data_IF_775416584683
#
_entry.id   IF_775416584683
#
_cell.length_a   1.000
_cell.length_b   1.000
_cell.length_c   1.000
_cell.angle_alpha   90.00
_cell.angle_beta   90.00
_cell.angle_gamma   90.00
#
_symmetry.space_group_name_H-M   'P 1'
#
loop_
_entity.id
_entity.type
_entity.pdbx_description
1 polymer ?
#
# COMPACT_ATOMS: atom_id res chain seq x y z
N UNK A 1 1.54 -11.06 -22.58
CA UNK A 1 0.47 -9.71 -23.42
C UNK A 1 1.92 -9.83 -24.95
N UNK A 2 1.09 -9.75 -26.06
CA UNK A 2 1.91 -9.53 -26.86
C UNK A 2 3.16 -8.39 -27.06
N UNK A 3 4.05 -8.47 -28.02
CA UNK A 3 4.73 -7.40 -28.08
C UNK A 3 4.25 -5.90 -28.14
N UNK A 4 2.99 -5.41 -28.68
CA UNK A 4 2.43 -4.62 -29.29
C UNK A 4 1.74 -3.60 -28.06
N UNK A 5 1.61 -4.75 -27.36
CA UNK A 5 0.79 -4.38 -25.82
C UNK A 5 1.51 -4.15 -24.51
N UNK A 6 3.37 -4.63 -24.76
CA UNK A 6 3.93 -4.58 -23.93
C UNK A 6 4.25 -2.80 -24.02
N UNK A 7 4.85 -3.14 -25.16
CA UNK A 7 5.11 -1.13 -25.56
C UNK A 7 3.96 -0.25 -25.37
N UNK A 8 2.67 -0.70 -25.21
CA UNK A 8 2.14 0.22 -24.96
C UNK A 8 1.83 0.13 -23.77
N UNK A 9 2.15 -0.88 -22.76
CA UNK A 9 1.99 -0.88 -21.39
C UNK A 9 3.02 0.15 -20.44
N UNK A 10 4.38 0.22 -21.52
CA UNK A 10 5.53 0.71 -20.76
C UNK A 10 5.44 2.04 -20.99
N UNK A 11 4.60 2.86 -22.48
CA UNK A 11 4.33 3.81 -22.59
C UNK A 11 3.44 4.76 -21.94
N UNK A 12 2.13 3.78 -21.09
CA UNK A 12 1.20 4.28 -20.26
C UNK A 12 1.83 4.83 -19.07
N UNK A 13 2.73 3.15 -18.59
CA UNK A 13 3.62 3.61 -16.94
C UNK A 13 4.04 4.71 -17.50
N UNK A 14 4.50 5.05 -18.33
CA UNK A 14 5.56 6.25 -18.39
C UNK A 14 4.38 7.51 -18.19
N UNK A 15 3.40 7.51 -18.97
CA UNK A 15 2.87 8.70 -18.60
C UNK A 15 1.77 8.98 -17.28
N UNK A 16 1.99 7.75 -16.52
CA UNK A 16 1.99 8.12 -15.00
C UNK A 16 2.91 8.94 -14.09
N UNK A 17 4.28 8.88 -14.99
CA UNK A 17 5.53 9.79 -14.27
C UNK A 17 5.31 10.95 -15.07
N UNK A 18 4.73 10.72 -16.19
CA UNK A 18 4.83 12.30 -16.87
C UNK A 18 4.17 13.13 -16.73
N UNK A 19 2.82 13.18 -17.00
CA UNK A 19 1.71 14.14 -16.92
C UNK A 19 0.59 14.04 -15.48
N UNK A 20 0.47 15.22 -14.86
CA UNK A 20 -0.23 15.36 -13.82
C UNK A 20 -1.65 14.80 -13.72
N UNK A 21 -1.87 14.04 -12.94
CA UNK A 21 -3.07 13.07 -13.68
C UNK A 21 -4.73 14.09 -13.71
N UNK A 22 -4.48 15.16 -13.85
CA UNK A 22 -5.72 16.75 -13.63
C UNK A 22 -5.57 16.57 -15.26
N UNK A 23 -4.37 16.52 -15.97
CA UNK A 23 -4.45 16.52 -17.43
C UNK A 23 -4.79 14.99 -18.66
N UNK A 24 -6.11 15.38 -18.84
CA UNK A 24 -6.80 14.16 -19.97
C UNK A 24 -6.04 12.57 -19.27
N UNK A 25 -6.85 12.20 -18.57
CA UNK A 25 -6.65 10.20 -18.75
C UNK A 25 -5.76 9.96 -18.33
N UNK A 26 -4.40 10.85 -17.99
CA UNK A 26 -2.92 10.21 -17.86
C UNK A 26 -2.56 10.18 -19.25
N UNK A 27 -2.51 10.74 -20.15
CA UNK A 27 -1.56 10.78 -21.40
C UNK A 27 -0.97 12.01 -21.49
N UNK A 28 0.18 12.31 -21.95
CA UNK A 28 1.31 13.04 -21.76
C UNK A 28 0.48 14.13 -22.97
N UNK A 29 -0.04 15.51 -22.89
CA UNK A 29 -1.08 16.25 -24.00
C UNK A 29 0.66 17.05 -24.61
N UNK A 30 1.36 16.91 -25.19
CA UNK A 30 2.45 17.40 -26.11
C UNK A 30 1.63 18.07 -26.91
N UNK A 31 2.86 19.30 -27.48
CA UNK A 31 1.79 20.41 -28.23
C UNK A 31 1.54 19.95 -29.27
N UNK A 32 1.70 18.52 -30.12
CA UNK A 32 0.78 18.11 -31.28
C UNK A 32 -0.25 17.75 -31.20
N UNK A 33 -1.50 18.30 -31.58
CA UNK A 33 -2.51 17.77 -31.66
C UNK A 33 -3.16 16.30 -32.35
N UNK A 34 -2.21 15.85 -32.95
CA UNK A 34 -2.08 14.86 -33.75
C UNK A 34 -2.07 13.63 -32.66
N UNK A 35 -0.83 13.68 -32.51
CA UNK A 35 0.00 12.56 -31.30
C UNK A 35 -0.88 12.35 -30.33
N UNK A 36 -1.58 13.69 -29.13
CA UNK A 36 -2.53 14.00 -28.48
C UNK A 36 -3.44 12.89 -28.50
N UNK A 37 -4.54 13.09 -29.49
CA UNK A 37 -5.36 12.43 -29.84
C UNK A 37 -5.18 10.71 -30.31
N UNK A 38 -3.99 10.65 -30.61
CA UNK A 38 -3.72 9.55 -31.08
C UNK A 38 -3.31 8.50 -29.95
N UNK A 39 -2.41 9.25 -29.11
CA UNK A 39 -1.82 8.87 -27.76
C UNK A 39 -3.76 8.26 -26.53
N UNK A 40 -4.20 9.69 -26.64
CA UNK A 40 -5.28 9.54 -25.85
C UNK A 40 -6.05 7.67 -26.62
N UNK A 41 -6.86 7.85 -27.66
CA UNK A 41 -7.60 7.21 -28.32
C UNK A 41 -6.86 5.38 -28.06
N UNK A 42 -5.09 5.45 -28.24
CA UNK A 42 -4.52 4.04 -27.66
C UNK A 42 -4.26 3.67 -26.35
N UNK A 43 -4.46 4.41 -25.43
CA UNK A 43 -4.75 4.53 -24.15
C UNK A 43 -6.31 4.12 -23.99
N UNK A 44 -7.30 4.72 -24.19
CA UNK A 44 -8.99 3.78 -24.18
C UNK A 44 -8.72 2.82 -24.68
N UNK A 45 -8.80 2.59 -26.17
CA UNK A 45 -8.65 1.22 -26.36
C UNK A 45 -7.47 0.20 -25.68
N UNK A 46 -6.37 0.44 -25.17
CA UNK A 46 -5.87 -0.06 -24.32
C UNK A 46 -6.64 -1.00 -22.79
N UNK A 47 -6.93 0.18 -22.46
CA UNK A 47 -8.11 0.02 -21.11
C UNK A 47 -9.04 -0.83 -21.20
N UNK A 48 -9.76 -0.86 -22.90
CA UNK A 48 -11.29 -1.10 -22.87
C UNK A 48 -11.16 -2.88 -23.59
N UNK A 49 -9.76 -3.22 -23.58
CA UNK A 49 -9.68 -4.03 -24.37
C UNK A 49 -9.82 -5.70 -23.26
N UNK A 50 -10.30 -6.24 -23.47
CA UNK A 50 -10.76 -7.73 -22.87
C UNK A 50 -9.79 -8.71 -22.81
N UNK A 51 -9.05 -8.33 -24.21
CA UNK A 51 -7.49 -9.28 -23.86
C UNK A 51 -6.37 -8.90 -22.84
N UNK A 52 -6.40 -7.67 -22.38
CA UNK A 52 -5.22 -7.31 -21.64
C UNK A 52 -6.01 -7.89 -20.38
N UNK A 53 -5.41 -9.14 -19.77
CA UNK A 53 -5.61 -9.49 -18.48
C UNK A 53 -5.55 -8.58 -17.22
N UNK A 54 -6.00 -8.97 -16.35
CA UNK A 54 -5.47 -8.30 -14.97
C UNK A 54 -3.81 -9.27 -13.75
N UNK A 55 -4.47 -10.08 -14.56
CA UNK A 55 -3.18 -11.08 -14.30
C UNK A 55 -1.67 -10.81 -15.28
N UNK A 56 -1.92 -10.97 -16.24
CA UNK A 56 -1.06 -10.49 -17.02
C UNK A 56 -0.19 -8.91 -16.62
N UNK A 57 -1.19 -7.71 -16.48
CA UNK A 57 -0.64 -6.71 -15.49
C UNK A 57 0.16 -6.52 -14.62
N UNK A 58 0.08 -7.69 -13.82
CA UNK A 58 0.56 -7.55 -12.19
C UNK A 58 1.69 -8.12 -12.24
N UNK A 59 2.09 -8.99 -13.28
CA UNK A 59 3.63 -9.59 -13.45
C UNK A 59 4.63 -8.66 -13.32
N UNK A 60 4.48 -7.72 -14.13
CA UNK A 60 5.59 -6.18 -13.79
C UNK A 60 5.63 -6.16 -12.38
N UNK A 61 4.80 -6.24 -11.93
CA UNK A 61 4.48 -5.80 -10.11
C UNK A 61 5.23 -6.65 -9.70
N UNK A 62 4.98 -8.13 -9.45
CA UNK A 62 4.94 -9.01 -9.02
C UNK A 62 6.76 -9.25 -9.69
N UNK A 63 7.02 -9.06 -10.46
CA UNK A 63 8.52 -9.09 -10.95
C UNK A 63 9.73 -8.00 -10.29
N UNK A 64 9.25 -6.52 -10.09
CA UNK A 64 9.62 -5.66 -9.11
C UNK A 64 9.92 -6.50 -7.62
N UNK A 65 9.10 -6.80 -7.37
CA UNK A 65 8.67 -7.23 -6.06
C UNK A 65 9.84 -8.42 -5.91
N UNK A 66 9.83 -9.46 -6.82
CA UNK A 66 10.71 -10.22 -6.18
C UNK A 66 11.82 -10.15 -6.46
N UNK A 67 12.54 -8.80 -7.05
CA UNK A 67 13.74 -8.21 -7.35
C UNK A 67 14.20 -7.77 -6.07
N UNK A 68 13.29 -6.84 -5.57
CA UNK A 68 13.54 -6.21 -4.15
C UNK A 68 13.70 -7.14 -3.42
N UNK A 69 12.65 -8.22 -3.13
CA UNK A 69 13.11 -9.42 -2.11
C UNK A 69 14.80 -9.70 -2.24
N UNK A 70 15.20 -10.15 -3.01
CA UNK A 70 16.64 -10.43 -3.43
C UNK A 70 17.46 -9.43 -2.77
N UNK A 71 17.14 -8.05 -2.78
CA UNK A 71 17.87 -7.24 -1.90
C UNK A 71 17.86 -6.91 -0.05
N UNK A 72 16.61 -8.27 0.07
CA UNK A 72 16.59 -8.22 1.97
C UNK A 72 17.35 -8.97 2.23
N UNK A 73 17.60 -8.22 3.78
CA UNK A 73 18.89 -8.87 4.48
C UNK A 73 17.90 -9.42 5.66
N UNK A 74 16.80 -9.22 6.17
CA UNK A 74 15.86 -10.03 7.07
C UNK A 74 15.47 -10.99 6.80
N UNK A 75 15.47 -11.81 7.39
CA UNK A 75 14.75 -13.60 7.43
C UNK A 75 13.47 -13.65 6.88
N UNK A 76 12.72 -12.78 6.44
CA UNK A 76 11.28 -12.62 5.65
C UNK A 76 11.08 -11.03 4.93
N UNK A 77 10.09 -11.32 4.65
CA UNK A 77 9.43 -9.98 4.36
C UNK A 77 7.75 -10.15 4.32
N UNK A 78 7.73 -8.88 4.85
CA UNK A 78 5.84 -8.31 4.94
C UNK A 78 4.97 -8.42 3.86
N UNK A 79 4.13 -9.40 4.00
CA UNK A 79 3.26 -8.76 3.07
C UNK A 79 1.65 -8.26 3.82
N UNK A 80 1.75 -7.05 3.49
CA UNK A 80 0.80 -6.40 4.43
C UNK A 80 -0.45 -6.27 3.29
N UNK A 81 -2.11 -6.58 4.17
CA UNK A 81 -2.95 -6.90 3.51
C UNK A 81 -4.20 -5.75 4.12
N UNK A 82 -4.69 -4.71 3.48
CA UNK A 82 -6.04 -3.94 3.76
C UNK A 82 -6.64 -3.26 2.40
N UNK A 83 -7.64 -2.82 3.01
CA UNK A 83 -8.79 -2.43 1.82
C UNK A 83 -8.87 -0.50 2.20
N UNK A 84 -9.61 -0.49 0.95
CA UNK A 84 -9.77 1.33 0.96
C UNK A 84 -11.15 1.05 -0.03
N UNK A 85 -11.29 2.32 0.56
CA UNK A 85 -13.21 2.70 -0.40
C UNK A 85 -12.35 4.03 -1.26
N UNK A 86 -12.77 3.33 -2.86
CA UNK A 86 -12.46 4.64 -3.86
C UNK A 86 -14.12 5.27 -4.00
N UNK A 87 -14.18 6.77 -3.52
CA UNK A 87 -15.31 7.52 -3.73
C UNK A 87 -15.45 8.43 -5.35
N UNK A 88 -16.42 7.94 -6.32
CA UNK A 88 -16.41 8.37 -7.64
C UNK A 88 -18.55 9.51 -6.82
N UNK A 89 -18.64 9.94 -5.90
CA UNK A 89 -19.72 10.60 -6.07
C UNK A 89 -20.12 11.67 -6.94
N UNK A 90 -19.54 12.71 -7.62
CA UNK A 90 -19.51 13.07 -8.35
C UNK A 90 -19.52 12.97 -9.94
N UNK A 91 -19.05 11.24 -10.22
CA UNK A 91 -18.88 10.85 -11.76
C UNK A 91 -19.83 10.10 -11.90
N UNK A 92 -21.04 10.66 -12.66
CA UNK A 92 -22.73 10.21 -13.30
C UNK A 92 -22.66 8.78 -14.24
N UNK A 93 -21.28 9.21 -15.00
CA UNK A 93 -21.09 8.42 -15.94
C UNK A 93 -20.62 6.78 -15.54
N UNK A 94 -20.05 6.50 -14.51
CA UNK A 94 -19.76 5.39 -14.34
C UNK A 94 -20.67 4.21 -14.28
N UNK A 95 -20.94 2.79 -14.51
CA UNK A 95 -21.71 2.12 -14.86
C UNK A 95 -21.67 1.15 -13.78
N UNK A 96 -20.92 0.89 -13.45
CA UNK A 96 -20.55 -0.61 -12.42
C UNK A 96 -20.48 -0.32 -10.81
N UNK A 97 -20.56 1.27 -10.33
CA UNK A 97 -20.39 1.41 -9.14
C UNK A 97 -21.28 0.49 -8.28
N UNK A 98 -21.07 0.18 -6.96
CA UNK A 98 -21.43 -0.47 -5.69
C UNK A 98 -21.60 0.40 -4.44
N UNK A 99 -22.65 -0.08 -4.03
CA UNK A 99 -23.32 0.76 -2.46
C UNK A 99 -21.88 -0.14 -1.47
N UNK A 100 -21.50 0.45 -0.74
CA UNK A 100 -20.25 0.12 0.28
C UNK A 100 -20.65 0.10 1.32
N UNK A 101 -21.10 1.32 2.28
CA UNK A 101 -21.52 1.19 3.97
C UNK A 101 -22.41 1.87 4.36
N UNK A 102 -22.63 3.22 3.65
CA UNK A 102 -23.60 3.97 3.93
C UNK A 102 -24.28 3.90 2.60
N UNK A 103 -25.89 4.68 2.34
CA UNK A 103 -26.72 4.30 1.37
C UNK A 103 -26.37 5.34 0.31
N UNK A 104 -25.28 6.57 1.15
CA UNK A 104 -24.62 7.88 0.22
C UNK A 104 -23.39 7.26 -0.46
N UNK A 105 -22.48 6.26 -0.07
CA UNK A 105 -21.29 5.82 0.00
C UNK A 105 -21.33 5.18 -1.71
N UNK A 106 -20.86 5.13 -2.20
CA UNK A 106 -21.44 4.72 -3.61
C UNK A 106 -19.91 4.70 -4.38
N UNK A 107 -19.01 4.05 -5.11
CA UNK A 107 -18.23 3.86 -5.50
C UNK A 107 -17.30 1.98 -5.72
N UNK A 108 -16.30 1.86 -5.11
CA UNK A 108 -15.84 0.48 -5.55
C UNK A 108 -14.64 0.63 -4.13
N UNK A 109 -14.73 -0.68 -3.85
CA UNK A 109 -14.10 -1.10 -2.95
C UNK A 109 -12.49 -2.14 -3.29
N UNK A 110 -11.07 -1.33 -3.00
CA UNK A 110 -9.86 -1.39 -3.64
C UNK A 110 -9.35 -2.63 -2.62
N UNK A 111 -9.42 -3.36 -2.54
CA UNK A 111 -8.51 -4.92 -1.56
C UNK A 111 -7.03 -5.02 -2.24
N UNK A 112 -5.64 -4.32 -1.54
CA UNK A 112 -4.28 -4.94 -1.71
C UNK A 112 -3.81 -5.77 -1.11
N UNK A 113 -2.52 -6.08 -1.69
CA UNK A 113 -1.65 -7.10 -0.79
C UNK A 113 -0.37 -6.45 -1.18
N UNK A 114 0.15 -5.48 -0.30
CA UNK A 114 1.08 -4.48 -0.49
C UNK A 114 2.83 -5.52 -0.16
N UNK A 115 3.71 -5.69 -0.95
CA UNK A 115 4.45 -6.78 -0.37
C UNK A 115 5.54 -5.04 0.37
N UNK A 116 6.55 -5.39 1.38
CA UNK A 116 6.97 -4.39 1.83
C UNK A 116 8.24 -4.74 2.82
N UNK A 117 9.36 -4.07 2.96
CA UNK A 117 10.75 -5.09 3.25
C UNK A 117 10.41 -5.08 4.98
N UNK A 118 11.32 -5.55 5.48
CA UNK A 118 11.34 -6.09 7.20
C UNK A 118 12.48 -5.67 7.48
N UNK A 119 13.40 -4.89 7.07
CA UNK A 119 14.55 -3.99 7.59
C UNK A 119 14.69 -2.53 7.20
N UNK A 120 13.60 -2.11 6.55
CA UNK A 120 13.60 -0.78 7.07
C UNK A 120 11.80 -0.15 7.08
N UNK A 121 11.27 -0.88 6.10
CA UNK A 121 9.76 -0.83 6.28
C UNK A 121 9.33 0.13 4.97
N UNK A 122 10.07 0.06 3.43
CA UNK A 122 10.33 0.51 2.24
C UNK A 122 9.21 -0.64 1.82
N UNK A 123 7.94 -0.19 0.85
CA UNK A 123 6.91 -0.39 -0.12
C UNK A 123 7.75 -1.09 -1.11
N UNK A 124 7.71 -1.97 -1.38
CA UNK A 124 8.47 -2.75 -2.49
C UNK A 124 7.02 -2.73 -4.03
N UNK A 125 6.28 -3.29 -3.91
CA UNK A 125 5.34 -3.47 -5.23
C UNK A 125 3.82 -4.29 -4.65
N UNK A 126 2.76 -4.27 -4.71
CA UNK A 126 0.99 -4.55 -5.09
C UNK A 126 1.33 -5.61 -5.37
N UNK A 127 1.24 -6.63 -4.74
CA UNK A 127 1.50 -8.27 -5.27
C UNK A 127 0.13 -8.71 -5.78
N UNK A 128 -1.32 -8.58 -5.12
CA UNK A 128 -2.50 -9.35 -6.08
C UNK A 128 -3.44 -7.75 -5.15
N UNK A 129 -4.34 -7.31 -6.19
CA UNK A 129 -5.33 -6.38 -5.84
C UNK A 129 -6.85 -6.77 -6.75
N UNK A 130 -7.53 -6.66 -5.97
CA UNK A 130 -9.13 -6.88 -6.28
C UNK A 130 -9.95 -5.72 -6.09
N UNK A 131 -11.02 -5.36 -7.16
CA UNK A 131 -11.81 -4.30 -7.33
C UNK A 131 -13.19 -4.59 -7.62
N UNK A 132 -13.99 -4.48 -6.16
CA UNK A 132 -15.00 -4.85 -6.27
C UNK A 132 -16.29 -3.92 -6.73
N UNK A 133 -16.91 -4.58 -7.47
CA UNK A 133 -17.80 -3.52 -8.49
C UNK A 133 -19.20 -4.40 -8.30
N UNK A 134 -20.63 -3.52 -8.65
CA UNK A 134 -21.82 -4.37 -9.07
C UNK A 134 -21.73 -5.34 -9.65
N UNK A 135 -20.96 -5.46 -10.82
CA UNK A 135 -20.63 -6.59 -11.73
C UNK A 135 -19.60 -7.70 -11.08
N UNK A 136 -19.33 -7.59 -9.77
CA UNK A 136 -18.55 -8.84 -9.25
C UNK A 136 -17.35 -8.47 -8.71
N UNK A 137 -16.36 -9.05 -8.36
CA UNK A 137 -14.76 -8.42 -8.12
C UNK A 137 -14.13 -8.78 -9.38
N UNK A 138 -13.07 -8.02 -9.91
CA UNK A 138 -12.53 -7.46 -10.56
C UNK A 138 -10.68 -8.21 -9.83
N UNK A 139 -9.93 -9.13 -10.49
CA UNK A 139 -9.06 -9.82 -10.19
C UNK A 139 -7.53 -9.62 -10.53
N UNK A 140 -6.40 -9.57 -10.19
CA UNK A 140 -4.93 -9.97 -10.45
C UNK A 140 -5.00 -10.88 -10.15
N UNK A 141 -5.39 -12.20 -9.38
CA UNK A 141 -5.77 -13.73 -9.33
C UNK A 141 -6.52 -14.33 -9.99
N UNK A 142 -6.10 -16.04 -11.01
CA UNK A 142 -7.09 -16.45 -11.65
C UNK A 142 -7.93 -17.38 -11.01
N UNK A 143 -8.59 -18.20 -10.89
CA UNK A 143 -10.06 -17.51 -11.34
C UNK A 143 -9.96 -15.82 -10.20
N UNK A 144 -10.81 -15.61 -10.12
CA UNK A 144 -11.03 -14.12 -9.55
C UNK A 144 -11.95 -14.55 -8.28
N UNK A 145 -11.74 -13.94 -7.08
CA UNK A 145 -12.41 -14.59 -5.50
C UNK A 145 -14.12 -14.13 -6.40
N UNK A 146 -14.67 -15.42 -5.68
CA UNK A 146 -16.38 -15.04 -5.34
C UNK A 146 -16.62 -13.63 -4.48
N UNK A 147 -17.81 -12.89 -4.96
CA UNK A 147 -18.40 -11.82 -4.51
C UNK A 147 -18.38 -11.89 -2.76
N UNK A 148 -17.39 -11.71 -1.79
CA UNK A 148 -17.11 -12.41 -0.11
C UNK A 148 -16.81 -11.02 0.35
N UNK A 149 -17.04 -11.05 1.58
CA UNK A 149 -16.09 -9.67 2.22
C UNK A 149 -14.90 -9.82 1.99
N UNK A 150 -14.15 -8.56 1.78
CA UNK A 150 -12.67 -8.81 1.90
C UNK A 150 -11.57 -9.53 2.32
N UNK A 151 -12.21 -9.40 4.31
CA UNK A 151 -11.31 -10.11 4.92
C UNK A 151 -11.43 -11.67 4.41
N UNK A 152 -12.37 -12.34 3.89
CA UNK A 152 -12.35 -13.66 3.75
C UNK A 152 -11.33 -14.00 2.53
N UNK A 153 -11.31 -12.79 1.67
CA UNK A 153 -10.35 -12.91 0.47
C UNK A 153 -8.62 -13.16 0.89
N UNK A 154 -8.36 -12.56 2.18
CA UNK A 154 -6.89 -12.81 3.35
C UNK A 154 -6.21 -14.25 2.44
N UNK A 155 -7.22 -15.04 2.94
CA UNK A 155 -6.66 -16.67 3.13
C UNK A 155 -6.56 -17.19 2.21
N UNK A 156 -7.38 -17.20 0.86
CA UNK A 156 -7.09 -17.20 -0.91
C UNK A 156 -5.79 -16.60 -1.24
N UNK A 157 -5.41 -15.48 -0.76
CA UNK A 157 -4.68 -14.41 -1.50
C UNK A 157 -3.02 -15.36 -0.86
N UNK A 158 -3.09 -15.94 0.90
CA UNK A 158 -2.57 -16.37 1.23
C UNK A 158 -1.60 -17.86 0.66
N UNK A 159 -2.71 -18.19 0.13
CA UNK A 159 -2.37 -19.22 -0.64
C UNK A 159 -1.84 -18.86 -1.95
N UNK A 160 -2.20 -18.49 -2.71
CA UNK A 160 -1.54 -17.61 -3.74
C UNK A 160 -0.25 -17.50 -3.59
N UNK A 161 0.02 -15.91 -2.68
CA UNK A 161 1.33 -15.95 -2.04
C UNK A 161 2.54 -17.00 -2.31
N UNK A 162 2.47 -18.07 -1.68
CA UNK A 162 3.17 -19.54 -1.83
C UNK A 162 4.04 -19.82 -3.62
N UNK A 163 2.85 -19.06 -4.48
CA UNK A 163 3.48 -19.00 -5.97
C UNK A 163 3.65 -17.97 -6.36
N UNK A 164 4.07 -16.91 -5.79
CA UNK A 164 4.79 -15.91 -6.58
C UNK A 164 6.47 -16.53 -6.54
N UNK A 165 7.05 -17.29 -5.96
CA UNK A 165 8.49 -17.34 -6.22
C UNK A 165 9.32 -15.92 -5.07
N UNK A 166 8.99 -16.16 -3.97
CA UNK A 166 9.96 -14.95 -3.31
C UNK A 166 11.12 -15.48 -2.91
N UNK A 167 12.37 -14.69 -2.64
CA UNK A 167 13.08 -15.87 -2.09
C UNK A 167 13.72 -15.71 -0.75
N UNK A 168 12.18 -15.13 -0.15
CA UNK A 168 12.23 -15.21 1.43
C UNK A 168 11.15 -15.86 1.64
N UNK A 169 10.05 -15.92 2.97
CA UNK A 169 9.14 -16.26 3.68
C UNK A 169 8.08 -15.38 3.93
N UNK A 170 7.27 -15.14 4.08
CA UNK A 170 6.33 -13.95 4.23
C UNK A 170 5.59 -13.96 5.22
N UNK A 171 5.23 -12.79 6.42
CA UNK A 171 4.94 -12.51 7.20
C UNK A 171 4.18 -11.61 7.24
N UNK A 172 2.81 -12.05 7.15
CA UNK A 172 1.10 -11.50 6.59
C UNK A 172 1.02 -10.82 7.91
N UNK A 173 0.80 -9.35 7.23
CA UNK A 173 0.58 -7.87 8.22
C UNK A 173 -1.16 -7.84 8.21
N UNK A 174 -1.54 -7.75 8.71
CA UNK A 174 -3.47 -7.44 8.70
C UNK A 174 -3.86 -6.60 10.22
N UNK A 175 -4.93 -5.51 10.30
CA UNK A 175 -5.35 -5.12 11.03
C UNK A 175 -6.20 -5.92 11.92
N UNK A 176 -6.84 -4.97 13.00
CA UNK A 176 -7.71 -5.68 13.77
C UNK A 176 -8.89 -6.41 13.16
N UNK A 177 -9.73 -6.25 12.05
CA UNK A 177 -10.76 -6.69 11.23
C UNK A 177 -9.90 -8.37 11.47
N UNK A 178 -8.92 -8.74 11.64
CA UNK A 178 -8.77 -9.89 11.36
C UNK A 178 -8.70 -10.84 12.23
N UNK A 179 -8.81 -10.12 13.68
CA UNK A 179 -8.46 -10.53 14.88
C UNK A 179 -9.61 -11.58 15.28
N UNK A 180 -9.57 -13.46 14.81
CA UNK A 180 -10.36 -14.18 14.92
C UNK A 180 -9.71 -15.30 15.51
N UNK A 181 -9.89 -15.96 16.01
CA UNK A 181 -9.63 -17.60 16.31
C UNK A 181 -9.84 -18.01 15.68
N UNK A 182 -10.56 -18.43 14.68
CA UNK A 182 -10.82 -19.02 13.55
C UNK A 182 -9.99 -19.04 12.45
N UNK A 183 -9.64 -17.51 12.19
CA UNK A 183 -8.33 -17.18 10.99
C UNK A 183 -6.81 -17.76 12.03
N UNK A 184 -6.57 -17.31 13.03
CA UNK A 184 -5.67 -17.52 13.73
C UNK A 184 -5.04 -19.35 13.74
N UNK A 185 -5.98 -20.39 14.12
CA UNK A 185 -6.04 -21.25 14.02
C UNK A 185 -5.78 -22.51 12.92
N UNK A 186 -6.61 -21.61 11.22
CA UNK A 186 -6.65 -21.59 10.07
C UNK A 186 -5.52 -21.69 9.80
N UNK A 187 -4.73 -20.53 9.68
CA UNK A 187 -3.46 -20.00 8.99
C UNK A 187 -2.26 -20.66 9.64
N UNK A 188 -2.53 -20.86 10.98
CA UNK A 188 -1.14 -21.66 11.86
C UNK A 188 -1.11 -22.74 11.28
N UNK A 189 -2.44 -23.72 11.02
CA UNK A 189 -2.63 -24.86 10.97
C UNK A 189 -1.86 -25.62 9.81
N UNK A 190 -1.54 -24.16 8.66
CA UNK A 190 -0.96 -24.24 7.26
C UNK A 190 -0.01 -23.67 7.36
N UNK A 191 0.60 -23.29 8.53
CA UNK A 191 2.34 -22.57 8.28
C UNK A 191 2.49 -21.51 8.06
N UNK A 192 1.26 -20.55 7.94
CA UNK A 192 1.24 -19.12 7.53
C UNK A 192 2.09 -18.63 8.78
N UNK A 193 3.00 -17.34 8.81
CA UNK A 193 3.33 -17.06 9.25
C UNK A 193 2.76 -15.02 9.73
N UNK A 194 2.13 -14.78 10.72
CA UNK A 194 0.99 -13.29 10.78
C UNK A 194 1.68 -12.88 12.05
N UNK A 195 1.05 -11.31 11.84
CA UNK A 195 1.70 -10.16 12.64
C UNK A 195 -0.27 -9.53 12.92
N UNK A 196 -0.76 -9.83 14.04
CA UNK A 196 -2.40 -9.13 13.58
C UNK A 196 -2.49 -8.41 15.00
N UNK A 197 -3.21 -6.87 14.69
CA UNK A 197 -3.73 -6.39 16.04
C UNK A 197 -4.58 -7.22 16.21
N UNK A 198 -5.07 -7.39 17.98
CA UNK A 198 -5.93 -8.21 18.83
C UNK A 198 -6.82 -6.61 18.98
N UNK A 199 -7.88 -7.54 19.50
CA UNK A 199 -8.41 -6.55 20.16
C UNK A 199 -8.71 -7.43 21.67
N UNK A 200 -9.12 -6.81 22.69
CA UNK A 200 -9.56 -7.48 24.38
C UNK A 200 -10.40 -7.93 24.07
N UNK A 201 -9.03 -9.21 24.29
CA UNK A 201 -9.94 -11.05 24.34
C UNK A 201 -9.39 -11.22 25.84
N UNK A 202 -9.79 -12.74 25.92
CA UNK A 202 -9.28 -13.07 27.45
C UNK A 202 -8.59 -14.51 26.75
N UNK A 203 -7.46 -14.41 27.25
CA UNK A 203 -6.65 -16.28 27.21
C UNK A 203 -5.85 -16.39 28.19
N UNK A 204 -5.29 -17.48 28.02
CA UNK A 204 -4.71 -17.64 29.27
C UNK A 204 -3.27 -17.18 29.42
N UNK A 205 -2.42 -16.77 30.33
CA UNK A 205 -1.54 -16.18 30.92
C UNK A 205 -0.84 -16.52 32.20
N UNK A 206 0.26 -17.20 32.08
CA UNK A 206 0.45 -18.12 33.42
C UNK A 206 -0.51 -18.85 34.07
N UNK A 207 -1.03 -19.50 33.10
CA UNK A 207 -2.06 -20.66 33.62
C UNK A 207 -3.29 -20.08 33.99
N UNK A 208 -3.51 -18.66 33.82
CA UNK A 208 -4.69 -17.79 34.29
C UNK A 208 -5.63 -16.92 33.23
N UNK A 209 -6.40 -17.08 33.55
CA UNK A 209 -7.59 -16.56 32.30
C UNK A 209 -7.78 -15.10 32.37
N UNK A 210 -7.11 -14.03 31.88
CA UNK A 210 -6.39 -12.63 31.76
C UNK A 210 -7.19 -12.13 30.64
N UNK A 211 -7.40 -10.67 30.88
CA UNK A 211 -7.54 -9.83 29.18
C UNK A 211 -6.73 -9.86 28.88
N UNK A 212 -6.21 -9.12 27.23
CA UNK A 212 -4.97 -9.18 27.43
C UNK A 212 -4.64 -6.97 27.48
N UNK A 213 -5.67 -6.81 27.50
CA UNK A 213 -5.45 -5.07 28.21
C UNK A 213 -5.20 -5.70 29.95
N UNK A 214 -5.35 -6.10 30.61
CA UNK A 214 -5.07 -6.31 32.08
C UNK A 214 -3.81 -7.15 31.94
N UNK A 215 -3.50 -7.75 31.14
CA UNK A 215 -1.64 -8.44 30.86
C UNK A 215 -0.72 -6.74 30.07
N UNK A 216 -1.25 -6.00 29.65
CA UNK A 216 -0.69 -4.98 29.09
C UNK A 216 -0.44 -4.16 29.97
N UNK A 217 -1.91 -3.50 31.02
CA UNK A 217 -1.27 -2.98 32.20
C UNK A 217 -0.45 -3.78 33.11
N UNK A 218 -0.39 -5.01 33.33
CA UNK A 218 0.20 -5.09 34.27
C UNK A 218 1.98 -5.37 33.79
N UNK A 219 2.32 -5.74 32.66
CA UNK A 219 3.37 -5.69 32.05
C UNK A 219 4.12 -3.59 32.23
N UNK A 220 3.41 -2.82 31.69
CA UNK A 220 3.15 -1.61 32.01
C UNK A 220 3.86 -1.03 33.49
N UNK A 221 2.82 -1.81 34.44
CA UNK A 221 3.22 -1.55 35.76
C UNK A 221 4.68 -2.28 36.62
N UNK A 222 4.85 -3.34 36.00
CA UNK A 222 6.43 -3.73 36.49
C UNK A 222 7.61 -3.78 35.35
N UNK A 223 7.24 -2.13 34.51
CA UNK A 223 8.20 -1.54 33.92
C UNK A 223 8.78 -2.29 32.68
N UNK A 224 8.49 -3.63 32.18
CA UNK A 224 8.87 -4.68 31.48
C UNK A 224 8.66 -3.81 30.11
N UNK A 225 7.90 -2.59 29.63
CA UNK A 225 8.14 -2.35 28.52
C UNK A 225 9.89 -1.18 28.44
N UNK A 226 10.16 -1.74 27.62
CA UNK A 226 11.54 -0.79 26.99
C UNK A 226 11.29 0.44 25.71
N UNK A 227 11.97 1.15 26.39
CA UNK A 227 12.26 2.10 24.80
C UNK A 227 13.06 1.63 23.65
N UNK A 228 12.74 1.22 22.54
CA UNK A 228 13.21 0.79 21.62
C UNK A 228 13.63 1.60 20.09
N UNK A 229 13.53 2.69 20.66
CA UNK A 229 14.11 3.80 19.53
C UNK A 229 12.85 5.20 19.09
N UNK A 230 13.07 5.86 18.40
CA UNK A 230 12.52 7.15 17.51
C UNK A 230 11.31 6.69 16.79
N UNK A 231 10.15 7.01 16.54
CA UNK A 231 9.07 6.75 15.86
C UNK A 231 8.52 8.06 15.64
N UNK A 232 7.14 7.89 14.39
CA UNK A 232 6.82 9.17 14.22
C UNK A 232 4.86 8.45 14.33
N UNK A 233 4.10 9.59 15.11
CA UNK A 233 2.80 9.60 14.85
C UNK A 233 2.13 10.88 14.65
N UNK A 234 1.04 10.90 13.42
CA UNK A 234 0.62 12.37 13.30
C UNK A 234 1.43 13.54 13.08
N UNK A 235 2.88 13.02 12.57
CA UNK A 235 3.48 13.97 11.87
C UNK A 235 4.63 14.56 13.51
N UNK A 236 4.36 14.17 14.47
CA UNK A 236 4.48 14.22 15.78
C UNK A 236 6.26 13.38 15.88
N UNK A 237 7.28 13.88 16.98
CA UNK A 237 8.46 12.47 17.37
C UNK A 237 7.71 11.59 18.31
N UNK A 238 7.93 10.31 18.59
CA UNK A 238 7.75 9.57 19.30
C UNK A 238 8.87 8.76 19.77
N UNK A 239 9.08 8.13 21.10
CA UNK A 239 9.33 7.15 21.62
C UNK A 239 8.50 5.68 21.13
N UNK A 240 9.16 4.49 20.98
CA UNK A 240 8.67 3.49 20.44
C UNK A 240 8.91 2.60 21.76
N UNK A 241 8.11 1.91 22.65
CA UNK A 241 8.18 1.26 23.31
C UNK A 241 7.82 -0.23 23.74
N UNK A 242 7.92 -1.52 23.64
CA UNK A 242 7.80 -2.48 23.68
C UNK A 242 8.00 -3.75 24.64
N UNK A 243 6.52 -4.58 24.84
CA UNK A 243 7.24 -5.24 25.52
C UNK A 243 6.33 -6.88 25.13
N UNK A 244 7.20 -7.92 25.53
CA UNK A 244 6.39 -9.51 24.93
C UNK A 244 6.34 -10.56 26.17
N UNK A 245 5.06 -10.79 26.08
CA UNK A 245 5.26 -12.38 27.14
C UNK A 245 4.20 -13.38 25.75
N UNK A 246 4.07 -14.75 26.19
CA UNK A 246 3.70 -15.96 25.82
C UNK A 246 2.21 -15.59 26.38
N UNK A 247 1.04 -15.78 25.35
CA UNK A 247 -0.03 -16.14 25.95
C UNK A 247 -1.08 -17.30 24.62
N UNK A 248 -1.87 -18.00 24.80
CA UNK A 248 -2.44 -19.36 24.56
C UNK A 248 -4.17 -18.95 24.86
N UNK A 249 -4.71 -18.81 23.13
CA UNK A 249 -5.52 -18.84 22.88
C UNK A 249 -6.50 -19.88 23.06
N UNK A 250 -7.64 -20.36 24.16
CA UNK A 250 -7.90 -21.20 24.57
C UNK A 250 -9.62 -21.20 24.24
N UNK A 251 -10.43 -20.43 23.79
CA UNK A 251 -11.16 -20.50 23.71
C UNK A 251 -11.86 -20.65 22.06
N UNK A 252 -13.03 -21.37 22.31
CA UNK A 252 -13.41 -21.90 20.54
C UNK A 252 -13.86 -20.53 20.07
N UNK A 253 -13.85 -20.98 18.65
CA UNK A 253 -14.02 -20.21 17.55
C UNK A 253 -15.62 -19.71 17.17
N UNK A 254 -15.80 -18.43 17.49
CA UNK A 254 -17.64 -18.45 17.06
C UNK A 254 -17.55 -17.70 15.77
N UNK A 255 -18.33 -17.68 14.53
CA UNK A 255 -18.99 -17.72 13.37
C UNK A 255 -20.28 -17.64 13.38
N UNK A 256 -20.96 -16.23 13.54
CA UNK A 256 -22.60 -15.62 13.00
C UNK A 256 -22.28 -16.07 11.35
N UNK A 257 -23.01 -16.96 11.10
CA UNK A 257 -24.24 -16.67 9.45
C UNK A 257 -25.45 -16.85 9.70
N UNK A 258 -26.02 -15.61 8.74
CA UNK A 258 -27.16 -16.05 8.40
C UNK A 258 -28.12 -16.00 9.91
N UNK A 259 -27.74 -14.91 11.17
CA UNK A 259 -27.97 -14.99 12.26
C UNK A 259 -27.53 -16.03 13.09
N UNK A 260 -27.00 -17.42 12.82
CA UNK A 260 -26.75 -18.55 13.52
C UNK A 260 -25.72 -18.46 14.15
N UNK A 261 -25.45 -18.65 15.27
CA UNK A 261 -24.13 -18.63 16.07
C UNK A 261 -23.45 -20.03 16.16
N UNK A 262 -22.78 -20.42 15.14
CA UNK A 262 -22.01 -21.82 15.03
C UNK A 262 -20.14 -21.54 15.95
N UNK A 263 -20.11 -22.14 16.90
CA UNK A 263 -19.30 -22.39 17.39
C UNK A 263 -18.35 -23.84 17.47
N UNK A 264 -16.93 -23.89 17.51
CA UNK A 264 -15.72 -24.50 16.65
C UNK A 264 -14.92 -24.56 17.75
N UNK A 265 -15.19 -25.88 18.47
CA UNK A 265 -13.84 -26.17 18.72
C UNK A 265 -12.25 -26.27 18.54
N UNK A 266 -11.45 -25.91 18.84
CA UNK A 266 -10.11 -25.88 18.82
C UNK A 266 -9.09 -26.25 19.69
N UNK A 267 -7.45 -27.07 19.07
CA UNK A 267 -6.45 -26.79 20.04
C UNK A 267 -6.24 -25.48 20.63
N UNK A 268 -6.01 -25.43 21.54
CA UNK A 268 -5.29 -24.38 22.13
C UNK A 268 -4.30 -23.74 20.94
N UNK A 269 -3.58 -22.20 21.41
CA UNK A 269 -2.89 -22.05 20.43
C UNK A 269 -1.99 -21.06 21.20
N UNK A 270 -0.80 -21.46 21.55
CA UNK A 270 0.51 -20.45 21.52
C UNK A 270 0.75 -19.14 20.50
N UNK A 271 0.61 -17.96 21.53
CA UNK A 271 1.04 -17.00 20.42
C UNK A 271 1.96 -16.24 21.18
N UNK A 272 2.57 -15.92 20.33
CA UNK A 272 3.54 -13.61 20.71
C UNK A 272 2.74 -13.15 21.29
N UNK A 273 2.63 -12.64 22.26
CA UNK A 273 1.89 -11.73 22.46
C UNK A 273 2.44 -10.41 22.78
N UNK A 274 2.83 -9.10 21.77
CA UNK A 274 3.66 -7.89 21.74
C UNK A 274 2.68 -6.89 22.49
N UNK A 275 3.05 -5.98 22.88
CA UNK A 275 2.46 -4.59 23.75
C UNK A 275 3.19 -3.83 23.08
N UNK A 276 2.70 -2.38 22.15
CA UNK A 276 3.12 -1.87 21.55
C UNK A 276 3.08 -0.32 22.23
N UNK A 277 3.39 0.70 23.04
CA UNK A 277 3.20 2.08 22.93
C UNK A 277 4.27 2.97 22.28
N UNK A 278 3.52 4.09 21.61
CA UNK A 278 4.11 5.13 21.05
C UNK A 278 3.85 6.10 22.19
N UNK A 279 4.83 6.80 22.67
CA UNK A 279 5.19 7.89 23.91
C UNK A 279 6.00 9.23 23.81
N UNK A 280 5.44 10.27 23.94
CA UNK A 280 6.04 11.70 23.86
C UNK A 280 7.68 11.63 24.21
N UNK A 281 7.94 12.74 24.48
CA UNK A 281 9.32 12.98 25.37
C UNK A 281 8.73 13.20 26.87
N UNK A 282 7.45 13.26 27.27
CA UNK A 282 6.95 13.15 28.67
C UNK A 282 6.82 12.02 28.98
N UNK A 283 6.92 11.37 28.26
CA UNK A 283 6.14 9.31 28.32
C UNK A 283 4.50 9.82 28.55
N UNK A 284 3.78 10.49 27.62
CA UNK A 284 2.60 10.69 27.57
C UNK A 284 1.89 9.64 26.59
N UNK A 285 1.09 8.48 26.44
CA UNK A 285 0.81 7.70 25.87
C UNK A 285 0.33 7.99 24.62
N UNK A 286 0.35 8.33 23.58
CA UNK A 286 0.31 8.64 21.83
C UNK A 286 -0.66 7.84 21.35
N UNK A 287 -0.21 6.49 20.96
CA UNK A 287 -0.96 5.56 20.28
C UNK A 287 -0.71 4.17 21.35
N UNK A 288 -1.61 3.40 21.53
CA UNK A 288 -0.88 1.69 22.00
C UNK A 288 -1.77 0.58 20.83
N UNK A 289 -0.78 -0.16 20.75
CA UNK A 289 -1.32 -1.76 19.91
C UNK A 289 -0.68 -2.89 20.60
N UNK A 290 -1.56 -4.01 20.74
CA UNK A 290 -1.99 -5.07 21.31
C UNK A 290 -1.70 -5.91 19.89
N UNK A 291 -0.61 -6.83 19.74
CA UNK A 291 -0.25 -7.65 18.82
C UNK A 291 -0.56 -9.03 19.25
N UNK A 292 -0.98 -10.25 18.43
CA UNK A 292 -0.49 -11.19 18.13
C UNK A 292 -0.45 -12.01 17.15
N UNK A 293 1.25 -12.77 16.93
CA UNK A 293 1.51 -13.24 16.49
C UNK A 293 2.39 -14.90 16.78
N UNK A 294 2.35 -15.41 15.15
CA UNK A 294 3.00 -16.96 15.29
C UNK A 294 4.61 -16.72 14.91
N UNK A 295 5.32 -15.84 14.51
CA UNK A 295 6.50 -15.59 13.86
C UNK A 295 7.27 -16.27 15.26
N UNK A 296 8.36 -17.11 14.48
CA UNK A 296 9.34 -17.63 15.47
C UNK A 296 10.53 -15.95 16.06
N UNK A 297 10.66 -16.47 17.39
CA UNK A 297 11.54 -15.53 18.39
C UNK A 297 13.20 -15.50 17.21
N UNK A 298 13.68 -16.75 16.51
CA UNK A 298 14.62 -16.55 15.69
C UNK A 298 14.46 -16.01 14.49
N UNK A 299 13.28 -15.36 14.03
CA UNK A 299 12.75 -14.77 12.51
C UNK A 299 12.68 -13.15 13.20
N UNK A 300 12.48 -12.80 14.21
CA UNK A 300 11.60 -11.59 14.67
C UNK A 300 11.64 -11.26 16.58
N UNK A 301 12.80 -10.22 16.68
CA UNK A 301 13.05 -9.76 18.02
C UNK A 301 11.75 -9.15 18.10
N UNK A 302 11.00 -9.01 19.57
CA UNK A 302 10.38 -7.89 19.70
C UNK A 302 10.02 -7.30 19.52
N UNK A 303 11.07 -5.94 19.36
CA UNK A 303 11.43 -4.55 18.70
C UNK A 303 10.80 -4.81 16.95
N UNK A 304 11.33 -5.80 16.29
CA UNK A 304 11.24 -6.07 15.12
C UNK A 304 9.69 -6.23 14.67
N UNK A 305 9.10 -7.09 15.79
CA UNK A 305 7.44 -6.73 15.48
C UNK A 305 7.41 -6.21 15.89
N UNK A 306 7.23 -5.11 16.13
CA UNK A 306 6.48 -3.41 16.66
C UNK A 306 6.88 -2.93 15.37
N UNK A 307 7.82 -2.79 15.05
CA UNK A 307 8.40 -1.93 13.93
C UNK A 307 7.46 -2.83 12.73
N UNK A 308 7.27 -3.88 12.54
CA UNK A 308 6.98 -4.76 11.39
C UNK A 308 5.55 -4.39 11.46
N UNK A 309 5.02 -3.59 12.30
CA UNK A 309 3.28 -3.77 12.81
C UNK A 309 3.14 -2.11 12.15
N UNK A 310 4.10 -1.25 12.83
CA UNK A 310 4.24 0.27 12.21
C UNK A 310 4.03 0.30 11.18
N UNK A 311 5.02 -0.26 10.12
CA UNK A 311 5.34 -0.36 8.70
C UNK A 311 3.85 -0.63 8.17
N UNK A 312 2.98 -1.48 8.62
CA UNK A 312 1.85 -1.73 8.14
C UNK A 312 1.24 -0.20 7.64
N UNK A 313 1.16 0.92 7.85
CA UNK A 313 0.50 1.97 7.40
C UNK A 313 0.99 2.15 6.13
N UNK A 314 2.58 1.28 5.78
CA UNK A 314 2.73 1.86 4.33
C UNK A 314 1.80 1.61 2.73
N UNK A 315 0.77 0.53 3.45
CA UNK A 315 -0.06 0.26 2.25
C UNK A 315 -0.86 1.75 2.51
N UNK A 316 -1.40 2.88 3.54
CA UNK A 316 -2.30 3.48 3.47
C UNK A 316 -1.60 4.69 2.99
N UNK A 317 -0.04 4.53 2.65
CA UNK A 317 0.50 6.02 2.43
C UNK A 317 0.20 5.44 0.67
N UNK A 318 0.55 4.00 0.21
CA UNK A 318 0.03 3.84 -1.25
C UNK A 318 -1.53 4.39 -1.41
N UNK A 319 -2.61 3.88 -0.69
CA UNK A 319 -3.22 4.42 -1.09
C UNK A 319 -3.91 5.59 -1.34
N UNK A 320 -2.98 6.53 -0.46
CA UNK A 320 -3.29 7.95 -0.36
C UNK A 320 -2.27 8.69 -1.63
N UNK A 321 -1.17 7.78 -2.11
CA UNK A 321 -0.46 8.05 -3.37
C UNK A 321 -0.88 8.06 -4.74
N UNK A 322 -2.33 6.63 -4.79
CA UNK A 322 -2.97 6.51 -5.92
C UNK A 322 -4.02 8.00 -5.54
N UNK A 323 -4.99 8.29 -4.88
CA UNK A 323 -5.52 8.73 -4.56
C UNK A 323 -5.36 10.39 -4.52
N UNK A 324 -5.56 10.84 -3.49
CA UNK A 324 -5.13 12.54 -3.56
C UNK A 324 -3.77 13.35 -3.43
N UNK A 325 -2.63 12.25 -3.05
CA UNK A 325 -1.77 12.59 -3.10
C UNK A 325 -0.40 12.04 -4.13
N UNK A 326 -1.44 11.62 -5.52
CA UNK A 326 -0.31 11.26 -6.72
C UNK A 326 -1.60 11.34 -7.72
N UNK A 327 -1.79 9.91 -7.91
CA UNK A 327 -2.45 9.68 -9.27
C UNK A 327 -3.64 10.27 -9.42
N UNK A 328 -4.91 10.92 -8.47
CA UNK A 328 -6.07 11.34 -8.21
C UNK A 328 -7.21 9.81 -8.79
N UNK A 329 -6.86 9.60 -8.34
CA UNK A 329 -7.53 7.84 -9.06
C UNK A 329 -9.43 8.12 -8.91
N UNK A 330 -9.96 8.72 -8.06
CA UNK A 330 -10.97 8.97 -7.64
C UNK A 330 -11.79 10.65 -8.84
N UNK A 331 -10.42 10.94 -9.75
CA UNK A 331 -10.66 11.92 -10.35
C UNK A 331 -10.82 11.04 -11.69
N UNK A 332 -10.64 10.04 -12.22
CA UNK A 332 -10.06 9.22 -13.34
C UNK A 332 -11.54 8.78 -14.14
N UNK A 333 -11.83 9.24 -15.48
CA UNK A 333 -12.69 9.29 -16.43
C UNK A 333 -13.33 7.85 -17.20
N UNK A 334 -12.60 6.80 -16.50
CA UNK A 334 -12.89 5.57 -17.40
C UNK A 334 -14.40 5.29 -16.38
N UNK A 335 -15.13 4.85 -17.62
CA UNK A 335 -16.83 4.75 -16.79
C UNK A 335 -16.91 3.42 -16.51
N UNK A 336 -16.18 2.13 -16.50
CA UNK A 336 -16.01 0.56 -15.77
C UNK A 336 -14.80 0.39 -15.08
N UNK A 337 -14.94 -0.43 -14.42
CA UNK A 337 -14.25 -1.32 -13.35
C UNK A 337 -13.30 -1.82 -14.38
N UNK A 338 -13.53 -2.84 -15.23
CA UNK A 338 -12.30 -3.55 -15.86
C UNK A 338 -11.26 -2.16 -16.44
N UNK A 339 -11.95 -1.61 -16.89
CA UNK A 339 -10.72 -0.19 -17.79
C UNK A 339 -10.38 0.73 -16.31
N UNK A 340 -11.17 0.90 -15.38
CA UNK A 340 -10.09 1.43 -13.69
C UNK A 340 -8.84 0.40 -13.33
N UNK A 341 -9.47 -1.08 -13.38
CA UNK A 341 -8.48 -1.68 -12.97
C UNK A 341 -7.17 -1.95 -13.62
N UNK A 342 -7.63 -2.08 -14.82
CA UNK A 342 -6.41 -2.08 -15.73
C UNK A 342 -5.07 -0.74 -15.39
N UNK A 343 -5.80 0.95 -15.81
CA UNK A 343 -5.09 1.39 -15.02
C UNK A 343 -4.80 1.86 -13.73
N UNK A 344 -5.53 0.63 -12.92
CA UNK A 344 -5.00 0.85 -11.55
C UNK A 344 -3.44 0.38 -11.22
N UNK A 345 -3.41 -0.51 -11.93
CA UNK A 345 -2.19 -1.46 -12.53
C UNK A 345 -1.08 -0.83 -13.08
N UNK A 346 -1.50 -0.23 -13.86
CA UNK A 346 -0.16 0.79 -14.23
C UNK A 346 0.03 1.99 -13.52
N UNK A 347 -1.17 2.70 -12.72
CA UNK A 347 -0.30 3.32 -12.22
C UNK A 347 0.28 3.36 -11.01
N UNK A 348 0.26 1.95 -10.11
CA UNK A 348 0.90 1.10 -9.24
C UNK A 348 1.96 0.64 -9.62
N UNK A 349 2.86 0.65 -11.18
CA UNK A 349 3.73 -0.19 -11.65
C UNK A 349 4.59 1.57 -11.52
N UNK A 350 4.12 2.93 -12.15
CA UNK A 350 4.14 4.31 -11.47
C UNK A 350 4.89 4.37 -10.27
N UNK A 351 3.80 4.22 -9.14
CA UNK A 351 4.47 4.09 -7.71
C UNK A 351 5.56 3.45 -7.34
N UNK A 352 5.63 2.27 -8.01
CA UNK A 352 6.74 1.14 -7.38
C UNK A 352 8.12 2.21 -8.02
N UNK A 353 8.08 2.40 -9.65
CA UNK A 353 9.15 3.06 -9.79
C UNK A 353 9.97 4.58 -8.77
N UNK A 354 8.58 5.26 -8.91
CA UNK A 354 8.59 6.33 -7.40
C UNK A 354 9.69 5.81 -6.04
N UNK A 355 9.40 4.48 -5.22
CA UNK A 355 9.63 3.85 -4.14
C UNK A 355 11.23 3.37 -4.58
N UNK A 356 11.41 3.11 -5.72
CA UNK A 356 13.13 2.16 -6.04
C UNK A 356 13.75 3.63 -6.44
N UNK A 357 13.54 4.83 -7.03
CA UNK A 357 14.07 6.23 -6.52
C UNK A 357 14.25 6.30 -5.20
N UNK A 358 13.20 6.75 -4.35
CA UNK A 358 12.96 7.45 -3.05
C UNK A 358 14.24 6.17 -2.26
N UNK A 359 14.75 4.63 -2.58
CA UNK A 359 15.44 4.12 -1.79
C UNK A 359 16.19 4.17 -2.14
N UNK A 360 17.00 4.54 -3.21
CA UNK A 360 18.17 4.36 -3.90
C UNK A 360 19.11 5.53 -3.43
N UNK A 361 20.16 5.24 -2.42
CA UNK A 361 20.92 5.95 -1.96
C UNK A 361 22.45 6.51 -2.19
N UNK A 362 22.69 6.04 -4.01
CA UNK A 362 23.58 6.28 -4.55
C UNK A 362 23.87 8.14 -4.58
N UNK A 363 24.99 8.86 -4.73
CA UNK A 363 25.01 10.00 -5.04
C UNK A 363 24.38 10.69 -5.81
N UNK A 364 24.39 10.22 -7.09
CA UNK A 364 23.66 10.75 -7.82
C UNK A 364 21.88 10.43 -7.77
N UNK A 365 21.08 9.80 -7.39
CA UNK A 365 20.28 9.42 -6.69
C UNK A 365 19.71 10.51 -5.78
N UNK A 366 20.38 10.60 -4.76
CA UNK A 366 20.49 12.05 -3.69
C UNK A 366 20.27 13.47 -4.38
N UNK A 367 21.09 13.07 -5.33
CA UNK A 367 21.11 14.35 -6.11
C UNK A 367 19.83 14.88 -7.60
N UNK A 368 19.30 13.84 -7.58
CA UNK A 368 18.41 13.90 -8.73
C UNK A 368 17.13 13.94 -7.50
N UNK A 369 16.88 13.20 -6.70
CA UNK A 369 15.93 13.39 -5.42
C UNK A 369 15.85 14.79 -5.09
N UNK A 370 16.62 15.49 -4.93
CA UNK A 370 16.91 17.14 -4.36
C UNK A 370 16.11 18.03 -5.60
N UNK A 371 16.94 17.69 -6.84
CA UNK A 371 16.37 18.21 -7.79
C UNK A 371 15.26 18.09 -8.20
N UNK A 372 14.21 16.64 -7.60
CA UNK A 372 12.51 16.43 -7.99
C UNK A 372 12.06 17.50 -7.21
N UNK A 373 12.71 17.64 -5.46
CA UNK A 373 12.03 17.94 -4.49
C UNK A 373 12.05 19.57 -5.08
N UNK A 374 12.91 19.94 -5.06
CA UNK A 374 12.49 21.73 -5.60
C UNK A 374 11.57 21.78 -6.75
N UNK A 375 11.48 20.93 -7.56
CA UNK A 375 10.88 21.32 -8.61
C UNK A 375 9.06 21.09 -8.21
N UNK A 376 8.60 19.95 -7.74
CA UNK A 376 7.63 19.63 -6.91
C UNK A 376 6.74 21.15 -6.37
N UNK A 377 7.50 21.81 -5.78
CA UNK A 377 6.89 22.90 -5.44
C UNK A 377 6.26 22.62 -3.70
N UNK A 378 6.41 21.65 -3.25
CA UNK A 378 6.13 20.83 -1.82
C UNK A 378 7.24 21.25 -0.66
N UNK A 379 6.78 22.24 0.66
CA UNK A 379 7.65 21.95 1.28
C UNK A 379 7.52 21.00 2.21
N UNK A 380 9.64 20.48 2.45
CA UNK A 380 9.92 19.34 2.69
C UNK A 380 10.22 20.12 4.59
N UNK A 381 10.27 19.07 5.16
CA UNK A 381 10.87 19.11 6.80
C UNK A 381 12.36 19.30 6.43
N UNK A 382 13.18 20.05 7.29
CA UNK A 382 14.51 19.58 7.23
C UNK A 382 14.95 18.69 7.64
N UNK A 383 15.89 17.67 7.45
CA UNK A 383 16.72 16.27 7.76
C UNK A 383 15.29 15.30 8.26
N UNK A 384 14.17 15.19 7.16
CA UNK A 384 13.59 14.08 6.98
C UNK A 384 13.59 13.90 5.51
N UNK A 385 13.56 12.09 5.21
CA UNK A 385 13.74 11.83 4.05
C UNK A 385 12.55 12.60 3.35
N UNK A 386 12.69 12.25 1.75
CA UNK A 386 11.95 12.75 0.69
C UNK A 386 10.66 11.69 0.65
N UNK A 387 9.58 12.58 0.53
CA UNK A 387 8.29 11.81 0.42
C UNK A 387 8.18 11.17 -0.86
N UNK A 388 7.68 10.11 -1.27
CA UNK A 388 7.02 9.50 -2.73
C UNK A 388 6.14 10.59 -3.78
N UNK A 389 5.37 11.14 -2.58
CA UNK A 389 4.27 12.23 -3.37
C UNK A 389 5.03 13.62 -3.95
N UNK A 390 6.08 13.98 -3.13
CA UNK A 390 7.30 15.28 -3.23
C UNK A 390 8.19 14.56 -4.77
N UNK A 391 8.60 13.44 -4.51
CA UNK A 391 9.19 12.77 -5.67
C UNK A 391 8.38 12.86 -7.03
N UNK A 392 7.34 12.31 -6.73
CA UNK A 392 6.20 11.97 -8.17
C UNK A 392 5.85 13.32 -8.49
N UNK A 393 5.50 14.23 -8.02
CA UNK A 393 5.37 15.90 -8.52
C UNK A 393 6.31 16.51 -9.36
N UNK A 394 7.58 16.24 -8.63
CA UNK A 394 9.02 16.63 -8.91
C UNK A 394 9.12 16.09 -10.54
N UNK A 395 8.84 14.88 -10.68
CA UNK A 395 9.45 13.86 -12.02
C UNK A 395 8.00 14.60 -13.12
N UNK A 396 6.81 14.64 -12.52
CA UNK A 396 5.69 15.54 -13.07
C UNK A 396 6.36 16.83 -13.84
N UNK A 397 7.12 17.79 -13.28
CA UNK A 397 7.85 19.13 -13.81
C UNK A 397 8.51 18.81 -14.61
N UNK A 398 10.00 18.22 -13.98
CA UNK A 398 10.88 17.92 -14.93
C UNK A 398 10.46 17.50 -15.98
N UNK A 399 9.97 15.74 -16.26
CA UNK A 399 9.31 15.20 -17.44
C UNK A 399 8.70 16.39 -18.46
N UNK A 400 8.00 16.99 -18.20
CA UNK A 400 7.39 18.47 -18.84
C UNK A 400 7.84 19.05 -18.99
N UNK A 401 8.99 19.63 -18.58
CA UNK A 401 10.06 20.51 -19.18
C UNK A 401 10.73 20.04 -20.02
N UNK A 402 11.11 18.86 -19.80
CA UNK A 402 11.55 18.08 -20.86
C UNK A 402 11.01 17.79 -22.11
N UNK A 403 10.09 17.87 -22.07
CA UNK A 403 9.44 17.32 -23.53
C UNK A 403 9.02 18.64 -23.88
N UNK A 404 9.07 19.95 -23.53
CA UNK A 404 9.32 21.11 -24.26
C UNK A 404 10.34 21.18 -24.70
N UNK A 405 11.50 20.79 -24.04
CA UNK A 405 12.75 21.04 -24.56
C UNK A 405 12.94 19.99 -25.92
N UNK A 406 12.39 19.16 -26.37
CA UNK A 406 12.14 18.73 -27.16
C UNK A 406 11.91 19.64 -28.38
N UNK A 407 10.89 20.15 -28.47
CA UNK A 407 9.97 20.78 -29.43
C UNK A 407 10.76 22.33 -29.25
N UNK A 408 10.93 23.57 -28.30
CA UNK A 408 11.32 24.67 -28.15
C UNK A 408 13.03 24.18 -27.60
N UNK A 409 14.17 25.60 -28.08
CA UNK A 409 15.21 25.54 -27.42
C UNK A 409 14.94 26.83 -26.01
N UNK A 410 15.62 26.57 -25.16
CA UNK A 410 15.89 27.34 -24.08
C UNK A 410 16.01 28.48 -24.35
N UNK A 411 16.37 29.12 -25.53
CA UNK A 411 16.98 30.40 -25.87
C UNK A 411 14.86 31.04 -25.92
N UNK A 412 14.35 30.48 -26.90
CA UNK A 412 13.22 31.04 -27.44
C UNK A 412 11.95 30.71 -25.85
N UNK A 413 12.38 30.04 -24.78
CA UNK A 413 11.27 29.26 -23.69
C UNK A 413 11.85 30.63 -23.15
N UNK A 414 12.77 31.54 -22.92
CA UNK A 414 13.33 33.14 -22.02
C UNK A 414 13.10 33.75 -22.51
N UNK A 415 12.98 33.85 -24.25
CA UNK A 415 11.93 34.84 -25.06
C UNK A 415 11.06 35.20 -24.39
N UNK A 416 10.16 34.17 -24.48
CA UNK A 416 8.88 33.90 -24.10
C UNK A 416 8.30 34.53 -23.19
N UNK A 417 8.98 33.95 -22.09
CA UNK A 417 8.43 34.61 -20.33
C UNK A 417 9.06 35.95 -20.29
N UNK A 418 9.95 36.26 -20.88
CA UNK A 418 10.74 37.93 -20.74
C UNK A 418 9.36 39.04 -21.57
N UNK A 419 9.09 38.23 -22.31
CA UNK A 419 7.81 39.16 -23.08
C UNK A 419 6.31 39.13 -22.51
N UNK A 420 6.14 38.31 -21.69
CA UNK A 420 4.66 37.97 -21.35
C UNK A 420 4.83 37.68 -19.85
N UNK A 421 5.65 37.73 -19.08
CA UNK A 421 5.70 37.87 -17.55
C UNK A 421 6.59 39.05 -17.11
N UNK A 422 6.07 39.91 -16.94
CA UNK A 422 6.46 41.10 -16.70
C UNK A 422 7.35 41.56 -15.28
N UNK A 423 7.73 40.44 -14.36
CA UNK A 423 7.98 40.70 -12.99
C UNK A 423 9.65 39.65 -13.35
N UNK A 424 9.95 39.17 -14.08
CA UNK A 424 11.36 38.64 -14.17
C UNK A 424 12.22 39.00 -14.38
N UNK A 425 12.70 40.54 -14.29
CA UNK A 425 14.09 41.28 -15.10
C UNK A 425 14.16 42.10 -13.70
N UNK A 426 13.80 41.20 -12.22
CA UNK A 426 14.57 42.04 -11.23
C UNK A 426 15.77 41.35 -10.50
N UNK A 427 16.86 40.96 -10.74
CA UNK A 427 18.34 40.77 -10.32
C UNK A 427 18.95 39.92 -11.75
#
# INVERSE_FOLDING_TARGET
MDRRLQRRYVMLVRSHLHTAPELAAGVANLPSVRSAFAATQGAWRFLNNDRVALSALVEPLRNAGRCAVQDTQAAFVLLVHDWCKLGFGHAADKRDLVQLTHDTDIGYELTTSLLVSADNGQPMAPMEMHLKTAQGVLSTREPPPRNCPHLEQVWPTMRAARTWNLAKPIVHVIDREADSVDHYRRWDSHGEKYLIRADDRRVLWNDEKCALNDIARKLWRRRELQSVGKAQYLGRDALLWVAETEVTLYRPAKKNVGGRRFVRAGRPLAMRFVVVQLRDEREQLLASWMLLSNVPVAWATTELLARCYYWRWRIESFFKLLKSHGQQLERWQQQTGPAIARRLLIASMACVVVWQLQSDDSPQAREFKTVLVRLSGRQMKWGRPYTAPALLAGLWTLLAMLSLLDHYNLRDLKRFAALHVPFQNTG
#
